data_IF_440965256819
#
_entry.id   IF_440965256819
#
_cell.length_a   1.000
_cell.length_b   1.000
_cell.length_c   1.000
_cell.angle_alpha   90.00
_cell.angle_beta   90.00
_cell.angle_gamma   90.00
#
_symmetry.space_group_name_H-M   'P 1'
#
loop_
_entity.id
_entity.type
_entity.pdbx_description
1 polymer ?
#
# COMPACT_ATOMS: atom_id res chain seq x y z
N UNK A 1 -15.01 -35.68 -26.21
CA UNK A 1 -13.45 -35.60 -25.60
C UNK A 1 -13.54 -34.68 -23.91
N UNK A 2 -13.00 -35.11 -22.99
CA UNK A 2 -12.69 -34.70 -21.65
C UNK A 2 -12.10 -33.54 -22.08
N UNK A 3 -12.03 -32.64 -21.85
CA UNK A 3 -11.34 -31.34 -21.79
C UNK A 3 -10.40 -31.38 -20.56
N UNK A 4 -8.86 -32.04 -20.90
CA UNK A 4 -8.70 -31.83 -19.39
C UNK A 4 -8.05 -30.37 -18.66
N UNK A 5 -8.53 -30.38 -17.61
CA UNK A 5 -8.82 -29.25 -16.80
C UNK A 5 -6.73 -28.87 -16.82
N UNK A 6 -6.78 -27.28 -17.29
CA UNK A 6 -4.93 -27.22 -16.94
C UNK A 6 -4.66 -27.49 -15.58
N UNK A 7 -3.72 -28.27 -15.47
CA UNK A 7 -2.86 -27.85 -14.22
C UNK A 7 -2.71 -26.85 -13.00
N UNK A 8 -3.27 -26.41 -12.62
CA UNK A 8 -3.99 -25.47 -11.63
C UNK A 8 -2.51 -25.28 -10.86
N UNK A 9 -1.71 -24.71 -11.10
CA UNK A 9 -0.50 -24.60 -10.67
C UNK A 9 -0.79 -24.19 -8.77
N UNK A 10 -0.13 -24.96 -8.13
CA UNK A 10 -0.42 -25.59 -6.61
C UNK A 10 0.17 -24.35 -6.08
N UNK A 11 -0.64 -23.39 -5.15
CA UNK A 11 0.15 -22.51 -4.73
C UNK A 11 1.36 -23.23 -3.58
N UNK A 12 2.67 -22.71 -3.44
CA UNK A 12 3.63 -23.69 -3.56
C UNK A 12 3.80 -23.74 -1.71
N UNK A 13 3.83 -24.87 -1.27
CA UNK A 13 3.19 -25.10 0.70
C UNK A 13 3.68 -24.13 1.52
N UNK A 14 4.90 -23.42 1.32
CA UNK A 14 5.78 -22.50 1.87
C UNK A 14 4.71 -21.34 2.08
N UNK A 15 4.10 -20.54 1.23
CA UNK A 15 3.05 -19.75 0.98
C UNK A 15 1.63 -19.61 1.25
N UNK A 16 1.20 -21.02 1.64
CA UNK A 16 -0.14 -21.25 1.50
C UNK A 16 -1.04 -20.79 2.66
N UNK A 17 0.08 -20.09 3.64
CA UNK A 17 -0.87 -19.45 4.45
C UNK A 17 -0.07 -17.75 5.05
N UNK A 18 0.74 -17.44 3.64
CA UNK A 18 1.35 -16.53 4.36
C UNK A 18 0.59 -15.27 2.84
N UNK A 19 -0.57 -14.59 2.73
CA UNK A 19 -0.53 -13.63 1.80
C UNK A 19 0.47 -12.93 1.63
N UNK A 20 0.65 -11.66 0.91
CA UNK A 20 1.64 -10.84 0.40
C UNK A 20 2.61 -11.35 -0.83
N UNK A 21 3.41 -10.34 -1.13
CA UNK A 21 4.77 -10.63 -2.10
C UNK A 21 5.87 -10.91 -1.96
N UNK A 22 6.36 -12.06 -2.88
CA UNK A 22 7.74 -12.96 -2.20
C UNK A 22 9.12 -12.91 -3.07
N UNK A 23 9.57 -12.29 -3.09
CA UNK A 23 10.69 -12.28 -4.03
C UNK A 23 11.77 -13.26 -4.04
N UNK A 24 11.67 -14.51 -5.09
CA UNK A 24 12.19 -15.54 -5.56
C UNK A 24 13.46 -15.40 -6.10
N UNK A 25 13.80 -16.92 -5.85
CA UNK A 25 16.13 -16.89 -5.88
C UNK A 25 15.97 -16.70 -7.45
N UNK A 26 14.98 -17.10 -8.29
CA UNK A 26 14.95 -17.30 -9.99
C UNK A 26 15.00 -15.79 -10.53
N UNK A 27 14.88 -14.44 -9.50
CA UNK A 27 14.83 -12.88 -10.24
C UNK A 27 13.25 -12.52 -9.77
N UNK A 28 12.10 -13.64 -9.99
CA UNK A 28 10.46 -12.67 -9.58
C UNK A 28 10.33 -13.06 -8.43
N UNK A 29 8.80 -13.33 -8.22
CA UNK A 29 7.36 -12.69 -7.30
C UNK A 29 6.72 -14.25 -7.10
N UNK A 30 6.55 -14.51 -6.00
CA UNK A 30 5.29 -15.37 -5.66
C UNK A 30 4.49 -14.07 -5.00
N UNK A 31 3.09 -14.05 -5.84
CA UNK A 31 2.31 -13.14 -5.07
C UNK A 31 0.73 -13.72 -4.64
N UNK A 32 0.07 -13.62 -3.63
CA UNK A 32 -0.87 -14.34 -3.28
C UNK A 32 -1.81 -12.95 -2.55
N UNK A 33 -3.18 -13.16 -3.00
CA UNK A 33 -3.66 -12.42 -1.83
C UNK A 33 -5.15 -13.40 -1.49
N UNK A 34 -5.79 -13.22 -0.45
CA UNK A 34 -7.06 -13.63 0.04
C UNK A 34 -8.37 -12.90 -0.56
N UNK A 35 -9.06 -13.56 -1.33
CA UNK A 35 -10.46 -13.04 -1.40
C UNK A 35 -11.79 -14.41 -1.62
N UNK A 36 -12.77 -14.51 -0.99
CA UNK A 36 -13.40 -16.12 -0.88
C UNK A 36 -14.23 -16.08 -1.71
N UNK A 37 -14.96 -14.76 -2.24
CA UNK A 37 -16.07 -14.63 -3.02
C UNK A 37 -16.05 -13.64 -4.46
N UNK A 38 -14.34 -13.73 -4.75
CA UNK A 38 -13.97 -13.33 -6.07
C UNK A 38 -14.31 -14.03 -7.23
N UNK A 39 -14.52 -13.56 -8.38
CA UNK A 39 -15.01 -14.47 -9.42
C UNK A 39 -13.66 -14.65 -10.11
N UNK A 40 -12.61 -13.56 -10.16
CA UNK A 40 -11.28 -13.22 -10.57
C UNK A 40 -10.59 -12.22 -10.19
N UNK A 41 -9.24 -12.49 -9.74
CA UNK A 41 -8.63 -11.60 -9.60
C UNK A 41 -7.23 -11.01 -10.27
N UNK A 42 -6.63 -10.04 -10.81
CA UNK A 42 -5.97 -9.74 -11.49
C UNK A 42 -5.04 -8.98 -10.77
N UNK A 43 -3.18 -9.37 -10.89
CA UNK A 43 -2.40 -8.44 -10.70
C UNK A 43 -2.14 -7.27 -11.28
N UNK A 44 -1.60 -6.16 -11.03
CA UNK A 44 -1.81 -5.47 -12.43
C UNK A 44 -0.06 -4.57 -11.58
N UNK A 45 1.04 -4.25 -12.61
CA UNK A 45 1.98 -3.88 -12.37
C UNK A 45 1.58 -2.53 -13.10
N UNK A 46 2.55 -1.88 -12.52
CA UNK A 46 2.88 0.20 -13.30
C UNK A 46 4.26 0.14 -13.63
N UNK A 47 4.62 0.30 -14.86
CA UNK A 47 5.93 0.76 -15.12
C UNK A 47 5.39 2.35 -15.61
N UNK A 48 6.67 3.34 -15.63
CA UNK A 48 6.47 4.85 -16.45
C UNK A 48 6.90 3.86 -17.46
N UNK A 49 6.85 5.03 -18.87
CA UNK A 49 7.11 4.82 -19.82
C UNK A 49 7.27 6.57 -20.31
N UNK A 50 8.58 6.29 -21.05
CA UNK A 50 9.30 7.82 -21.43
C UNK A 50 8.08 8.17 -22.90
N UNK A 51 7.80 7.13 -23.77
CA UNK A 51 6.97 7.44 -24.81
C UNK A 51 6.02 6.83 -25.10
N UNK A 52 4.59 7.37 -25.99
CA UNK A 52 4.00 5.95 -26.35
C UNK A 52 4.61 5.56 -27.37
N UNK A 53 4.95 4.25 -27.78
CA UNK A 53 5.10 3.37 -28.96
C UNK A 53 4.04 3.52 -29.68
N UNK A 54 4.16 3.79 -30.55
CA UNK A 54 3.06 3.93 -32.09
C UNK A 54 2.16 2.45 -31.91
N UNK A 55 2.55 1.68 -31.50
CA UNK A 55 2.01 0.14 -31.47
C UNK A 55 0.47 0.51 -30.77
N UNK A 56 0.51 0.89 -29.54
CA UNK A 56 -0.67 0.98 -28.78
C UNK A 56 -1.94 1.99 -28.78
N UNK A 57 -2.07 2.66 -29.96
CA UNK A 57 -3.36 3.23 -30.11
C UNK A 57 -4.77 2.54 -29.87
N UNK A 58 -4.63 1.38 -29.42
CA UNK A 58 -6.10 0.79 -29.09
C UNK A 58 -6.35 0.64 -27.66
N UNK A 59 -6.57 1.76 -26.72
CA UNK A 59 -7.37 1.85 -25.55
C UNK A 59 -8.28 0.53 -25.08
N UNK A 60 -7.77 -0.71 -25.54
CA UNK A 60 -8.16 -1.81 -24.94
C UNK A 60 -8.65 -1.94 -23.72
N UNK A 61 -10.37 -1.39 -24.08
CA UNK A 61 -11.30 -1.51 -22.34
C UNK A 61 -11.03 -2.74 -22.22
N UNK A 62 -10.46 -3.12 -20.80
CA UNK A 62 -10.36 -4.37 -20.43
C UNK A 62 -11.39 -5.26 -20.08
N UNK A 63 -12.74 -4.44 -19.90
CA UNK A 63 -13.78 -4.73 -18.86
C UNK A 63 -14.68 -4.39 -20.27
N UNK A 64 -14.47 -3.89 -21.70
CA UNK A 64 -15.39 -4.35 -22.54
C UNK A 64 -15.89 -5.22 -22.56
N UNK A 65 -17.32 -5.74 -22.29
CA UNK A 65 -17.85 -7.22 -22.72
C UNK A 65 -17.56 -7.64 -24.31
N UNK A 66 -17.45 -6.77 -25.51
CA UNK A 66 -16.96 -7.11 -26.81
C UNK A 66 -15.37 -7.76 -26.68
N UNK A 67 -14.29 -7.54 -25.42
CA UNK A 67 -13.00 -7.35 -25.66
C UNK A 67 -12.81 -8.97 -24.59
N UNK A 68 -13.97 -9.56 -24.50
CA UNK A 68 -13.50 -10.92 -23.86
C UNK A 68 -13.19 -12.30 -24.75
N UNK A 69 -13.25 -12.21 -25.78
CA UNK A 69 -12.48 -12.81 -26.76
C UNK A 69 -10.65 -12.54 -26.72
N UNK A 70 -10.11 -11.27 -26.50
CA UNK A 70 -8.97 -11.17 -26.10
C UNK A 70 -8.33 -11.58 -24.69
N UNK A 71 -9.13 -11.77 -23.69
CA UNK A 71 -8.42 -12.22 -22.82
C UNK A 71 -7.98 -13.83 -22.78
N UNK A 72 -8.79 -14.54 -23.82
CA UNK A 72 -8.52 -15.76 -24.17
C UNK A 72 -7.38 -15.96 -24.91
N UNK A 73 -6.48 -15.42 -25.81
CA UNK A 73 -5.69 -15.72 -26.76
C UNK A 73 -4.35 -15.40 -26.21
N UNK A 74 -4.15 -14.47 -24.86
CA UNK A 74 -3.04 -14.14 -24.51
C UNK A 74 -2.31 -15.30 -23.09
N UNK A 75 -1.03 -15.69 -23.55
CA UNK A 75 -0.57 -16.60 -23.10
C UNK A 75 -0.85 -16.66 -21.49
N UNK A 76 -0.35 -18.25 -20.62
CA UNK A 76 -0.99 -18.58 -19.27
C UNK A 76 -0.69 -17.81 -18.14
N UNK A 77 0.52 -16.34 -18.39
CA UNK A 77 0.47 -15.56 -17.08
C UNK A 77 0.17 -14.16 -17.38
N UNK A 78 0.25 -13.65 -18.50
CA UNK A 78 0.11 -11.65 -18.71
C UNK A 78 -1.09 -12.02 -19.64
N UNK A 79 -2.05 -11.02 -19.43
CA UNK A 79 -3.56 -11.25 -19.99
C UNK A 79 -3.66 -9.71 -20.92
N UNK A 80 -3.15 -9.12 -20.46
CA UNK A 80 -3.42 -7.87 -21.17
C UNK A 80 -1.42 -6.45 -20.77
N UNK A 81 -1.28 -5.54 -21.67
CA UNK A 81 -0.56 -4.58 -21.66
C UNK A 81 -1.46 -3.38 -22.45
N UNK A 82 -1.55 -2.27 -21.25
CA UNK A 82 -2.36 -1.19 -21.56
C UNK A 82 -1.60 0.16 -21.61
N UNK A 83 -1.05 1.41 -22.17
CA UNK A 83 -0.59 2.67 -21.52
C UNK A 83 -1.79 3.71 -21.54
N UNK A 84 -1.69 4.42 -20.47
CA UNK A 84 -2.40 4.91 -19.99
C UNK A 84 -1.89 6.35 -19.98
N UNK A 85 -2.78 7.39 -20.78
CA UNK A 85 -2.47 8.45 -21.27
C UNK A 85 -3.06 9.45 -20.51
N UNK A 86 -3.00 10.73 -19.86
CA UNK A 86 -1.35 11.36 -20.05
C UNK A 86 -0.53 11.01 -19.12
N UNK A 87 -0.70 9.90 -18.67
CA UNK A 87 0.15 9.80 -17.65
C UNK A 87 1.47 8.77 -17.98
N UNK A 88 1.65 8.71 -19.21
CA UNK A 88 2.60 7.25 -19.64
C UNK A 88 2.72 6.34 -18.65
N UNK A 89 1.88 4.97 -18.16
CA UNK A 89 1.79 4.54 -17.68
C UNK A 89 1.44 3.17 -18.11
N UNK A 90 2.40 2.43 -18.26
CA UNK A 90 1.68 0.82 -18.77
C UNK A 90 1.83 -0.36 -17.38
N UNK A 91 0.35 -0.62 -17.63
CA UNK A 91 -0.55 -1.12 -17.04
C UNK A 91 -0.18 -2.70 -17.51
N UNK A 92 0.50 -3.59 -16.35
CA UNK A 92 0.52 -5.00 -17.20
C UNK A 92 -0.60 -5.99 -16.27
N UNK A 93 -1.31 -6.50 -16.55
CA UNK A 93 -2.49 -7.67 -15.83
C UNK A 93 -1.88 -8.90 -16.01
N UNK A 94 -1.69 -9.49 -14.84
CA UNK A 94 -1.45 -10.89 -14.51
C UNK A 94 -2.67 -11.21 -13.89
N UNK A 95 -3.57 -12.72 -15.11
CA UNK A 95 -4.23 -13.06 -13.99
C UNK A 95 -3.88 -14.34 -12.54
N UNK A 96 -4.65 -14.09 -11.88
CA UNK A 96 -4.09 -14.99 -10.67
C UNK A 96 -4.75 -16.41 -10.67
N UNK A 97 -4.42 -17.75 -10.45
CA UNK A 97 -4.86 -18.82 -10.05
C UNK A 97 -5.52 -18.65 -8.90
N UNK A 98 -7.09 -19.17 -8.45
CA UNK A 98 -7.76 -19.35 -7.73
C UNK A 98 -9.00 -19.45 -8.11
N UNK A 99 -9.70 -19.59 -6.70
CA UNK A 99 -9.52 -19.25 -5.60
C UNK A 99 -9.31 -20.75 -4.88
N UNK A 100 -8.04 -20.93 -4.20
CA UNK A 100 -7.72 -22.14 -4.20
C UNK A 100 -7.69 -21.90 -2.27
N UNK A 101 -8.60 -22.70 -1.37
CA UNK A 101 -9.05 -22.29 -0.38
C UNK A 101 -9.30 -20.63 0.15
N UNK A 102 -9.80 -19.81 -0.46
CA UNK A 102 -10.10 -18.08 -1.16
C UNK A 102 -8.89 -17.29 -1.39
N UNK A 103 -7.90 -18.46 -1.60
CA UNK A 103 -5.91 -17.59 -1.82
C UNK A 103 -6.28 -17.47 -3.52
N UNK A 104 -5.51 -16.34 -4.06
CA UNK A 104 -5.53 -16.36 -5.21
C UNK A 104 -3.99 -16.31 -5.18
N UNK A 105 -3.21 -16.39 -6.39
CA UNK A 105 -1.72 -17.08 -6.64
C UNK A 105 -1.87 -16.77 -7.82
N UNK A 106 0.01 -15.76 -8.22
CA UNK A 106 0.21 -15.92 -9.57
C UNK A 106 2.20 -15.95 -9.02
N UNK A 107 2.62 -16.28 -9.64
CA UNK A 107 4.53 -16.32 -10.06
C UNK A 107 4.57 -15.33 -11.18
N UNK A 108 5.27 -14.24 -10.52
CA UNK A 108 5.90 -13.21 -11.76
C UNK A 108 7.30 -13.51 -12.05
N UNK A 109 7.76 -13.84 -13.25
CA UNK A 109 8.82 -14.15 -13.75
C UNK A 109 10.22 -13.31 -13.50
N UNK A 110 10.04 -12.12 -13.53
CA UNK A 110 10.68 -11.32 -13.00
C UNK A 110 9.99 -10.00 -11.80
N UNK A 111 10.75 -9.83 -11.07
CA UNK A 111 9.90 -9.04 -10.21
C UNK A 111 11.57 -7.67 -9.63
N UNK A 112 11.31 -6.89 -9.38
CA UNK A 112 12.34 -5.69 -8.90
C UNK A 112 11.66 -5.27 -7.31
N UNK A 113 12.48 -4.84 -6.61
CA UNK A 113 12.45 -3.89 -5.70
C UNK A 113 12.32 -2.12 -6.02
N UNK A 114 11.18 -1.75 -5.52
CA UNK A 114 10.09 -0.36 -6.08
C UNK A 114 9.58 -0.89 -7.01
N UNK A 115 9.16 -2.16 -7.60
CA UNK A 115 7.73 -2.37 -8.50
C UNK A 115 6.47 -1.82 -7.57
N UNK A 116 5.83 -1.04 -8.65
CA UNK A 116 4.44 -0.60 -8.36
C UNK A 116 3.59 -1.95 -8.73
N UNK A 117 2.67 -2.39 -7.74
CA UNK A 117 1.42 -2.91 -8.00
C UNK A 117 0.03 -2.96 -7.41
N UNK A 118 -0.55 -3.78 -7.96
CA UNK A 118 -2.11 -3.27 -7.23
C UNK A 118 -2.81 -4.60 -7.75
N UNK A 119 -4.32 -4.89 -6.98
CA UNK A 119 -4.47 -5.93 -7.46
C UNK A 119 -6.41 -5.04 -8.06
N UNK A 120 -6.90 -5.38 -9.06
CA UNK A 120 -8.01 -5.47 -9.52
C UNK A 120 -9.07 -7.01 -9.10
N UNK A 121 -9.89 -6.74 -8.89
CA UNK A 121 -10.87 -7.49 -8.15
C UNK A 121 -12.27 -8.03 -8.98
N UNK A 122 -12.36 -8.28 -9.62
CA UNK A 122 -14.03 -9.11 -10.40
C UNK A 122 -15.34 -9.87 -9.58
N UNK A 123 -16.21 -9.58 -9.23
CA UNK A 123 -17.24 -10.57 -8.64
C UNK A 123 -18.36 -9.85 -8.72
N UNK A 124 -19.71 -10.49 -7.79
CA UNK A 124 -20.73 -9.77 -7.66
C UNK A 124 -20.64 -8.13 -6.70
N UNK A 125 -21.59 -7.78 -8.04
CA UNK A 125 -21.98 -6.24 -6.89
C UNK A 125 -23.49 -6.18 -6.47
N UNK A 126 -23.54 -6.49 -5.22
CA UNK A 126 -24.99 -6.50 -4.52
C UNK A 126 -24.85 -5.69 -3.30
N UNK A 127 -24.47 -4.43 -3.17
CA UNK A 127 -24.40 -3.39 -2.08
C UNK A 127 -25.30 -4.23 -0.61
N UNK A 128 -26.24 -4.44 -0.76
CA UNK A 128 -27.13 -4.73 -0.12
C UNK A 128 -26.77 -6.16 1.07
N UNK A 129 -25.65 -6.78 0.50
CA UNK A 129 -25.18 -8.24 0.84
C UNK A 129 -23.78 -7.99 1.13
N UNK A 130 -23.33 -6.71 0.84
CA UNK A 130 -21.80 -6.36 0.87
C UNK A 130 -20.88 -6.67 -0.11
N UNK A 131 -21.38 -7.27 -0.89
CA UNK A 131 -20.65 -7.64 -2.54
C UNK A 131 -20.60 -6.14 -3.08
N UNK A 132 -19.13 -5.67 -2.94
CA UNK A 132 -18.91 -4.20 -3.37
C UNK A 132 -17.64 -4.90 -4.86
N UNK A 133 -17.64 -5.90 -5.53
CA UNK A 133 -16.49 -6.21 -6.46
C UNK A 133 -16.40 -5.01 -7.33
N UNK A 134 -15.66 -4.66 -7.86
CA UNK A 134 -15.70 -3.38 -8.81
C UNK A 134 -13.90 -3.52 -9.70
N UNK A 135 -14.26 -4.06 -10.74
CA UNK A 135 -12.74 -4.39 -11.54
C UNK A 135 -11.97 -3.10 -12.04
N UNK A 136 -12.88 -1.75 -11.97
CA UNK A 136 -12.23 -0.52 -12.67
C UNK A 136 -12.02 0.19 -11.27
N UNK A 137 -11.61 -0.74 -10.34
CA UNK A 137 -11.06 -0.03 -8.50
C UNK A 137 -9.55 -0.50 -8.49
N UNK A 138 -8.75 0.11 -8.13
CA UNK A 138 -7.34 -0.31 -7.82
C UNK A 138 -7.28 -0.91 -6.60
N UNK A 139 -7.22 -2.22 -5.94
CA UNK A 139 -6.81 -2.21 -4.44
C UNK A 139 -5.40 -2.39 -3.59
N UNK A 140 -5.33 -1.79 -3.24
CA UNK A 140 -3.74 -2.07 -2.46
C UNK A 140 -3.65 -4.12 -1.85
N UNK A 141 -2.57 -4.08 -1.81
CA UNK A 141 -1.95 -5.40 -1.19
C UNK A 141 -1.90 -4.90 0.56
N UNK A 142 -3.36 -6.10 1.00
CA UNK A 142 -2.96 -5.72 2.88
C UNK A 142 -2.12 -6.16 3.36
N UNK A 143 -1.20 -6.49 2.73
CA UNK A 143 0.17 -7.44 3.11
C UNK A 143 1.32 -6.48 2.68
N UNK A 144 1.70 -5.25 1.74
CA UNK A 144 1.90 -4.12 1.08
C UNK A 144 3.09 -3.91 2.00
N UNK A 145 4.15 -3.83 2.15
CA UNK A 145 5.46 -3.10 3.05
C UNK A 145 5.81 -1.33 2.59
N UNK A 146 5.33 -1.15 1.31
CA UNK A 146 5.74 0.03 0.38
C UNK A 146 4.22 0.48 -0.29
N UNK A 147 3.98 1.94 -0.18
CA UNK A 147 3.04 2.87 -1.15
C UNK A 147 3.57 4.02 -1.59
N UNK A 148 2.83 4.27 -3.09
CA UNK A 148 3.12 5.13 -3.84
C UNK A 148 1.79 6.05 -4.54
N UNK A 149 2.01 7.27 -4.16
CA UNK A 149 1.06 7.99 -4.35
C UNK A 149 -0.16 8.13 -3.25
N UNK A 150 -1.17 9.07 -3.63
CA UNK A 150 -2.21 9.61 -2.46
C UNK A 150 -3.59 9.46 -3.34
N UNK A 151 -4.57 8.61 -2.45
CA UNK A 151 -5.75 9.46 -3.05
C UNK A 151 -6.32 10.81 -3.38
N UNK A 152 -6.80 11.03 -4.51
CA UNK A 152 -7.33 12.10 -4.83
C UNK A 152 -9.16 12.19 -4.98
N UNK A 153 -9.71 13.03 -3.49
CA UNK A 153 -10.85 13.31 -4.37
C UNK A 153 -11.61 13.05 -5.54
N UNK A 154 -12.67 12.31 -6.12
CA UNK A 154 -12.71 12.70 -7.43
C UNK A 154 -14.02 11.24 -7.62
N UNK A 155 -14.84 11.54 -8.31
CA UNK A 155 -15.21 9.93 -8.49
C UNK A 155 -15.30 9.06 -8.70
N UNK A 156 -13.36 8.35 -9.27
CA UNK A 156 -12.95 6.98 -9.65
C UNK A 156 -12.47 6.62 -8.21
N UNK A 157 -12.13 7.59 -7.10
CA UNK A 157 -12.27 7.03 -6.04
C UNK A 157 -13.37 5.86 -5.43
N UNK A 158 -14.41 6.03 -5.95
CA UNK A 158 -15.44 5.10 -5.28
C UNK A 158 -15.69 4.19 -6.34
N UNK A 159 -16.21 2.94 -5.79
CA UNK A 159 -16.93 1.36 -6.31
C UNK A 159 -18.41 2.13 -7.24
N UNK A 160 -18.94 2.63 -6.71
CA UNK A 160 -20.57 3.27 -6.76
C UNK A 160 -20.11 4.20 -7.78
N UNK A 161 -21.09 4.46 -8.41
CA UNK A 161 -21.73 5.68 -9.29
C UNK A 161 -21.24 7.10 -8.77
N UNK A 162 -20.61 8.16 -8.77
CA UNK A 162 -20.69 9.30 -8.26
C UNK A 162 -20.95 10.48 -8.97
N UNK A 163 -21.34 11.35 -8.90
CA UNK A 163 -21.32 12.96 -9.77
C UNK A 163 -20.57 14.23 -8.57
N UNK A 164 -20.39 14.95 -9.16
CA UNK A 164 -19.87 16.19 -8.34
C UNK A 164 -20.85 17.21 -8.40
N UNK A 165 -20.91 17.71 -7.19
CA UNK A 165 -21.63 18.90 -7.61
C UNK A 165 -21.38 20.30 -7.38
N UNK A 166 -22.01 21.10 -7.79
CA UNK A 166 -21.87 22.69 -8.42
C UNK A 166 -20.68 22.95 -6.75
N UNK A 167 -20.82 22.56 -5.68
CA UNK A 167 -19.84 22.83 -4.88
C UNK A 167 -18.43 22.37 -4.63
N UNK A 168 -18.14 21.47 -5.89
CA UNK A 168 -17.50 20.47 -6.21
C UNK A 168 -17.08 19.60 -5.17
N UNK A 169 -18.19 18.49 -4.19
CA UNK A 169 -18.30 17.84 -3.67
C UNK A 169 -18.78 16.55 -3.80
N UNK A 170 -17.96 15.47 -3.82
CA UNK A 170 -18.30 14.18 -4.51
C UNK A 170 -19.84 13.73 -3.95
N UNK A 171 -20.57 13.23 -4.74
CA UNK A 171 -21.93 12.43 -4.20
C UNK A 171 -22.62 11.88 -4.65
N UNK A 172 -22.71 10.64 -4.05
CA UNK A 172 -23.23 9.06 -4.81
C UNK A 172 -23.80 8.09 -3.33
N UNK A 173 -24.34 7.29 -3.56
CA UNK A 173 -24.60 6.35 -2.70
C UNK A 173 -23.72 4.98 -2.67
N UNK A 174 -23.63 4.67 -1.28
CA UNK A 174 -22.79 3.08 -1.22
C UNK A 174 -24.12 2.26 -1.42
N UNK A 175 -25.01 2.42 -2.04
CA UNK A 175 -25.81 1.41 -2.11
C UNK A 175 -26.57 1.23 -4.04
N UNK A 176 -25.74 1.93 -4.29
CA UNK A 176 -26.26 2.24 -5.65
C UNK A 176 -25.38 1.83 -7.12
N UNK A 177 -25.42 2.13 -8.40
CA UNK A 177 -24.62 1.21 -9.28
C UNK A 177 -23.66 1.43 -9.40
N UNK A 178 -22.45 -0.03 -9.74
CA UNK A 178 -21.30 0.30 -9.39
C UNK A 178 -20.90 0.81 -10.92
N UNK A 179 -19.69 1.91 -10.53
CA UNK A 179 -19.34 2.86 -11.62
C UNK A 179 -18.05 2.41 -12.32
N UNK A 180 -17.98 2.73 -13.49
CA UNK A 180 -17.12 2.48 -14.23
C UNK A 180 -15.82 3.07 -14.56
N UNK A 181 -15.77 4.36 -13.63
CA UNK A 181 -14.71 5.02 -14.10
C UNK A 181 -13.80 4.47 -13.39
N UNK A 182 -12.67 4.41 -13.71
CA UNK A 182 -11.14 4.01 -13.60
C UNK A 182 -10.29 4.45 -12.68
N UNK A 183 -10.07 3.77 -11.64
CA UNK A 183 -9.30 4.56 -10.53
C UNK A 183 -7.74 4.76 -10.38
N UNK A 184 -7.21 4.25 -11.44
CA UNK A 184 -5.70 4.84 -11.98
C UNK A 184 -5.54 5.73 -12.03
N UNK A 185 -4.29 6.77 -10.98
CA UNK A 185 -3.86 7.87 -11.73
C UNK A 185 -4.52 8.51 -10.27
N UNK A 186 -5.74 8.22 -9.69
CA UNK A 186 -5.99 8.71 -8.66
C UNK A 186 -6.28 8.00 -7.55
N UNK A 187 -5.52 6.81 -7.07
CA UNK A 187 -5.53 6.24 -5.78
C UNK A 187 -4.29 5.66 -5.97
N UNK A 188 -3.81 5.53 -4.67
CA UNK A 188 -2.07 5.24 -4.31
C UNK A 188 -1.92 3.58 -4.76
N UNK A 189 -1.17 3.22 -5.03
CA UNK A 189 -0.17 1.69 -5.47
C UNK A 189 0.40 1.32 -3.86
N UNK A 190 0.54 -0.02 -4.24
CA UNK A 190 1.52 -0.95 -3.10
C UNK A 190 2.98 -0.87 -3.81
N UNK A 191 3.91 -0.78 -3.28
CA UNK A 191 5.08 -0.69 -4.03
C UNK A 191 6.05 -2.22 -3.12
N UNK A 192 6.52 -2.90 -3.98
CA UNK A 192 7.39 -4.25 -3.74
C UNK A 192 9.08 -4.08 -3.29
N UNK A 193 8.78 -4.54 -1.54
CA UNK A 193 10.31 -4.12 -0.93
C UNK A 193 10.69 -5.58 -0.97
N UNK A 194 12.03 -5.62 -1.74
CA UNK A 194 12.89 -6.57 -1.04
C UNK A 194 13.83 -6.96 0.35
N UNK A 195 12.78 -8.02 0.60
CA UNK A 195 13.90 -7.92 2.09
C UNK A 195 14.81 -9.68 2.31
N UNK A 196 14.88 -9.83 1.47
CA UNK A 196 15.75 -10.96 1.33
C UNK A 196 17.30 -10.47 2.01
N UNK A 197 17.71 -9.76 1.82
CA UNK A 197 19.01 -9.36 2.12
C UNK A 197 18.80 -9.30 3.72
N UNK A 198 19.07 -10.12 4.20
CA UNK A 198 18.60 -10.04 5.83
C UNK A 198 19.62 -9.13 6.89
N UNK A 199 20.89 -9.20 6.25
CA UNK A 199 21.67 -8.74 6.93
C UNK A 199 21.48 -7.08 7.21
N UNK A 200 20.80 -6.56 6.44
CA UNK A 200 20.35 -4.89 6.70
C UNK A 200 18.96 -5.28 7.63
N UNK A 201 18.20 -6.08 8.30
CA UNK A 201 17.10 -5.87 8.71
C UNK A 201 17.20 -6.95 9.86
N UNK A 202 18.09 -8.38 10.38
CA UNK A 202 18.44 -9.12 11.11
C UNK A 202 18.58 -8.40 12.47
N UNK A 203 17.82 -9.13 13.69
CA UNK A 203 18.09 -8.87 15.00
C UNK A 203 18.88 -7.40 15.57
N UNK A 204 18.05 -6.36 15.19
CA UNK A 204 18.46 -5.19 16.47
C UNK A 204 19.18 -5.58 17.72
N UNK A 205 20.39 -5.55 17.42
CA UNK A 205 21.08 -6.27 18.85
C UNK A 205 20.94 -5.24 20.13
N UNK A 206 20.85 -4.18 19.80
CA UNK A 206 20.13 -2.88 20.87
C UNK A 206 19.37 -2.81 21.41
N UNK A 207 18.01 -3.80 21.20
CA UNK A 207 16.60 -3.71 21.88
C UNK A 207 16.83 -3.63 22.95
N UNK A 208 16.52 -2.68 23.71
CA UNK A 208 16.12 -2.75 25.05
C UNK A 208 15.04 -3.89 25.76
N UNK A 209 15.55 -3.99 27.13
CA UNK A 209 14.42 -4.96 27.86
C UNK A 209 14.11 -4.23 29.12
N UNK A 210 13.45 -3.15 29.09
CA UNK A 210 13.40 -2.08 30.54
C UNK A 210 12.16 -2.98 31.37
N UNK A 211 12.68 -3.28 32.65
CA UNK A 211 12.22 -3.89 33.55
C UNK A 211 10.51 -2.99 33.65
N UNK A 212 9.47 -3.57 33.93
CA UNK A 212 8.18 -3.02 34.11
C UNK A 212 8.05 -1.62 35.16
N UNK A 213 8.92 -2.38 36.27
CA UNK A 213 8.82 -1.10 37.83
C UNK A 213 9.91 0.03 37.71
N UNK A 214 10.87 -0.20 36.20
CA UNK A 214 11.64 0.89 35.88
C UNK A 214 10.62 1.89 34.31
N UNK A 215 9.88 1.51 33.84
CA UNK A 215 9.48 1.83 32.74
C UNK A 215 8.81 3.10 33.13
N UNK A 216 8.79 4.65 32.38
CA UNK A 216 8.88 5.22 32.21
C UNK A 216 8.41 5.76 30.40
N UNK A 217 6.98 5.80 29.95
CA UNK A 217 6.30 5.84 29.10
C UNK A 217 6.15 7.06 28.50
N UNK A 218 6.63 7.04 27.82
CA UNK A 218 5.93 8.45 26.43
C UNK A 218 5.12 8.57 25.41
N UNK A 219 3.99 8.23 25.01
CA UNK A 219 2.72 8.65 24.13
C UNK A 219 3.48 9.98 23.40
N UNK A 220 4.28 10.03 22.10
CA UNK A 220 4.06 11.04 21.15
C UNK A 220 4.02 10.34 19.77
N UNK A 221 3.88 11.82 18.91
CA UNK A 221 3.11 11.74 18.19
C UNK A 221 4.69 12.36 16.77
N UNK A 222 5.10 11.26 16.03
CA UNK A 222 6.13 11.41 15.12
C UNK A 222 6.50 13.00 14.69
N UNK A 223 5.46 13.28 13.82
CA UNK A 223 5.63 14.97 13.01
C UNK A 223 5.42 15.68 14.30
N UNK A 224 4.61 15.76 15.19
CA UNK A 224 4.39 16.96 15.92
C UNK A 224 4.93 16.98 17.06
N UNK A 225 6.01 15.96 17.54
CA UNK A 225 7.14 15.78 18.66
C UNK A 225 8.34 17.15 18.31
N UNK A 226 8.44 16.82 17.10
CA UNK A 226 9.61 17.47 16.12
C UNK A 226 9.16 18.69 15.34
N UNK A 227 7.93 19.55 15.38
CA UNK A 227 7.57 19.90 13.99
C UNK A 227 7.84 21.08 14.39
N UNK A 228 8.24 22.05 15.74
CA UNK A 228 8.46 23.21 15.85
C UNK A 228 9.86 23.20 16.47
N UNK A 229 10.75 21.90 16.56
CA UNK A 229 11.82 22.21 17.80
C UNK A 229 13.06 22.77 16.92
N UNK A 230 13.19 24.25 17.59
CA UNK A 230 14.34 24.99 17.21
C UNK A 230 15.67 24.22 17.36
N UNK A 231 15.65 23.21 17.61
CA UNK A 231 16.98 22.82 17.76
C UNK A 231 17.33 22.13 16.73
N UNK A 232 16.28 21.83 15.79
CA UNK A 232 16.76 20.81 14.69
C UNK A 232 16.72 21.30 13.24
N UNK A 233 17.76 21.11 12.31
CA UNK A 233 17.43 21.58 11.25
C UNK A 233 15.72 21.63 10.66
N UNK A 234 15.69 22.46 9.83
CA UNK A 234 14.27 22.70 9.25
C UNK A 234 13.62 21.60 8.63
N UNK A 235 14.76 21.04 7.65
CA UNK A 235 14.50 19.89 6.57
C UNK A 235 14.22 18.50 7.37
N UNK A 236 14.62 18.25 8.88
CA UNK A 236 14.42 17.52 9.53
C UNK A 236 12.92 17.59 10.56
N UNK A 237 12.59 18.69 10.52
CA UNK A 237 11.52 19.10 11.66
C UNK A 237 9.98 18.10 11.31
N UNK A 238 9.69 17.04 11.95
CA UNK A 238 8.45 16.65 11.89
C UNK A 238 8.38 15.59 11.05
N UNK A 239 9.74 14.78 11.25
CA UNK A 239 10.32 13.56 10.38
C UNK A 239 10.69 12.33 11.56
N UNK A 240 10.74 11.01 10.57
CA UNK A 240 11.59 10.29 11.29
C UNK A 240 13.00 10.44 11.78
N UNK A 241 13.82 10.96 10.88
CA UNK A 241 14.74 11.19 10.87
C UNK A 241 15.00 12.73 12.08
N UNK A 242 14.19 12.98 12.25
CA UNK A 242 13.92 14.49 13.48
C UNK A 242 14.09 13.83 14.57
N UNK A 243 12.79 12.80 14.77
CA UNK A 243 12.94 11.93 16.00
C UNK A 243 14.46 11.50 16.53
N UNK A 244 14.76 10.52 15.24
CA UNK A 244 16.31 9.91 15.69
C UNK A 244 17.37 10.88 15.92
N UNK A 245 17.51 12.54 15.95
CA UNK A 245 18.67 12.76 15.90
C UNK A 245 18.90 13.22 17.47
N UNK A 246 20.47 13.63 17.36
CA UNK A 246 20.67 13.04 18.93
C UNK A 246 20.46 14.08 19.68
N UNK A 247 20.33 15.36 19.48
CA UNK A 247 19.80 16.22 20.40
C UNK A 247 18.09 15.99 20.60
N UNK A 248 17.14 15.20 19.80
CA UNK A 248 16.18 14.94 20.50
C UNK A 248 16.36 13.75 21.50
N UNK A 249 16.94 12.77 21.10
CA UNK A 249 17.25 11.62 22.33
C UNK A 249 18.05 11.86 23.40
N UNK A 250 18.64 12.56 23.52
CA UNK A 250 19.18 13.41 24.71
C UNK A 250 18.32 14.39 25.65
N UNK A 251 17.25 15.09 24.87
CA UNK A 251 16.08 15.49 25.21
C UNK A 251 15.29 14.36 26.13
N UNK A 252 14.54 13.48 25.46
CA UNK A 252 14.02 12.16 25.35
C UNK A 252 14.43 11.81 27.13
N UNK A 253 15.98 11.59 26.65
CA UNK A 253 16.86 11.01 28.05
C UNK A 253 17.19 11.76 29.31
N UNK A 254 16.75 13.24 29.12
CA UNK A 254 16.82 14.07 29.85
C UNK A 254 15.37 14.23 30.98
N UNK A 255 14.42 14.06 30.17
CA UNK A 255 13.15 13.48 31.14
C UNK A 255 12.73 11.83 31.78
N UNK A 256 14.22 11.36 31.84
CA UNK A 256 13.95 9.60 32.52
C UNK A 256 12.78 8.88 31.80
N UNK A 257 12.87 9.44 30.49
CA UNK A 257 11.78 8.07 29.53
C UNK A 257 12.79 6.90 29.09
N UNK A 258 11.99 6.15 29.35
CA UNK A 258 12.83 4.63 28.97
C UNK A 258 12.01 3.79 27.95
N UNK A 259 10.79 4.02 27.57
CA UNK A 259 9.85 3.31 26.45
C UNK A 259 8.76 4.77 25.47
N UNK A 260 9.11 4.08 24.34
CA UNK A 260 8.57 5.69 24.11
C UNK A 260 7.21 4.81 22.84
N UNK A 261 5.92 5.28 23.14
CA UNK A 261 4.78 4.78 22.36
C UNK A 261 4.65 6.18 21.58
N UNK A 262 4.68 5.44 19.93
CA UNK A 262 4.76 6.37 18.82
C UNK A 262 2.95 6.39 18.49
N UNK A 263 2.80 6.97 18.46
CA UNK A 263 0.91 7.33 17.61
C UNK A 263 1.06 7.40 15.97
N UNK A 264 -0.03 6.72 15.27
CA UNK A 264 0.20 5.55 14.84
C UNK A 264 0.93 6.22 13.47
N UNK A 265 2.06 5.20 12.97
CA UNK A 265 2.76 5.88 11.94
C UNK A 265 2.62 4.38 10.18
N UNK A 266 1.34 3.63 10.49
CA UNK A 266 0.98 2.92 9.11
C UNK A 266 0.81 4.29 8.27
N UNK A 267 1.02 4.00 6.69
CA UNK A 267 0.23 4.54 6.11
C UNK A 267 -1.30 5.07 6.05
N UNK A 268 -1.46 6.57 6.07
CA UNK A 268 -2.92 6.93 6.34
C UNK A 268 -3.99 7.57 5.27
N UNK A 269 -5.08 7.48 5.16
CA UNK A 269 -5.87 8.26 4.48
C UNK A 269 -6.15 9.61 4.77
N UNK A 270 -6.87 10.45 4.40
CA UNK A 270 -7.75 11.42 4.98
C UNK A 270 -8.84 11.31 4.75
N UNK A 271 -9.56 11.34 5.17
CA UNK A 271 -11.33 11.22 5.73
C UNK A 271 -11.55 12.04 5.02
N UNK A 272 -12.67 11.63 3.76
CA UNK A 272 -13.66 12.73 3.04
C UNK A 272 -13.92 14.03 3.13
N UNK A 273 -14.51 14.04 4.39
CA UNK A 273 -14.86 15.49 5.47
C UNK A 273 -14.03 16.25 5.72
N UNK A 274 -12.67 15.50 5.58
CA UNK A 274 -11.36 16.74 5.98
C UNK A 274 -10.93 17.28 4.54
N UNK A 275 -10.80 16.07 3.24
CA UNK A 275 -10.76 16.52 1.99
C UNK A 275 -11.32 17.66 1.90
N UNK A 276 -12.55 17.64 2.02
CA UNK A 276 -13.74 18.48 1.65
C UNK A 276 -12.93 20.00 2.09
N UNK A 277 -12.82 19.84 3.27
CA UNK A 277 -12.42 21.22 3.54
C UNK A 277 -10.88 21.50 3.63
N UNK A 278 -9.91 20.81 2.54
CA UNK A 278 -8.81 20.90 3.07
C UNK A 278 -8.11 20.77 4.07
N UNK A 279 -8.24 20.00 4.68
CA UNK A 279 -7.61 19.77 5.59
C UNK A 279 -7.36 18.41 5.39
N UNK A 280 -6.48 17.72 6.75
CA UNK A 280 -5.67 16.51 6.94
C UNK A 280 -6.00 15.68 8.07
N UNK A 281 -5.84 14.12 8.09
CA UNK A 281 -5.76 13.67 9.34
C UNK A 281 -4.13 13.71 9.89
N UNK A 282 -4.18 14.25 10.78
CA UNK A 282 -2.96 14.31 11.77
C UNK A 282 -2.91 13.08 12.51
N UNK A 283 -3.51 12.70 13.38
CA UNK A 283 -3.08 11.50 14.26
C UNK A 283 -2.82 10.14 13.07
N UNK A 284 -3.45 10.36 12.45
CA UNK A 284 -2.87 8.60 12.12
C UNK A 284 -3.95 7.35 12.00
N UNK A 285 -5.03 7.36 13.08
CA UNK A 285 -6.30 6.86 12.89
C UNK A 285 -6.94 6.24 12.02
N UNK A 286 -6.27 6.40 10.60
CA UNK A 286 -7.22 6.65 9.03
C UNK A 286 -6.72 5.51 8.32
N UNK A 287 -6.33 4.11 8.95
CA UNK A 287 -4.72 3.09 8.21
C UNK A 287 -5.91 2.74 6.76
N UNK A 288 -4.66 3.27 5.97
CA UNK A 288 -4.84 2.68 4.73
C UNK A 288 -4.14 1.34 4.41
N UNK A 289 -2.87 1.25 4.93
CA UNK A 289 -1.81 -0.16 4.61
C UNK A 289 -1.49 -0.08 6.11
N UNK A 290 -2.01 -1.32 6.72
CA UNK A 290 -1.36 -1.39 8.11
C UNK A 290 0.59 -2.35 8.20
N UNK A 291 1.28 -2.19 7.04
CA UNK A 291 2.26 -2.62 6.82
C UNK A 291 3.35 -1.69 6.16
N UNK A 292 2.33 -1.01 5.62
CA UNK A 292 3.43 0.59 4.98
C UNK A 292 3.44 1.42 6.00
N UNK A 293 4.75 2.10 6.43
CA UNK A 293 5.21 3.36 6.87
C UNK A 293 4.32 4.91 6.57
N UNK A 294 4.09 5.53 7.33
CA UNK A 294 3.25 6.81 6.12
C UNK A 294 4.81 7.39 5.79
N UNK A 295 4.27 7.93 4.34
CA UNK A 295 6.02 8.52 4.03
C UNK A 295 5.32 10.05 4.12
N UNK A 296 5.23 10.76 4.74
CA UNK A 296 4.58 11.95 4.86
C UNK A 296 5.83 12.64 6.49
N UNK A 297 5.45 11.41 7.13
CA UNK A 297 6.56 11.61 8.11
C UNK A 297 8.10 11.51 8.03
N UNK A 298 8.76 11.06 6.59
CA UNK A 298 10.20 10.82 5.97
C UNK A 298 10.72 12.22 5.19
N UNK A 299 11.64 12.18 5.45
CA UNK A 299 12.44 13.32 4.97
C UNK A 299 12.10 13.47 3.63
N UNK A 300 12.19 14.99 2.90
CA UNK A 300 11.40 14.97 1.68
C UNK A 300 12.61 14.13 0.32
N UNK A 301 14.38 14.16 1.32
CA UNK A 301 15.11 12.90 0.05
C UNK A 301 14.65 11.49 0.66
N UNK A 302 13.79 10.94 1.80
CA UNK A 302 13.48 9.88 1.54
C UNK A 302 12.19 9.87 0.91
N UNK A 303 11.25 10.57 0.69
CA UNK A 303 10.18 10.40 0.19
C UNK A 303 10.45 10.71 -1.63
N UNK A 304 11.22 11.34 -2.21
CA UNK A 304 11.82 11.59 -3.42
C UNK A 304 12.44 10.28 -4.06
N UNK A 305 12.91 9.33 -2.98
CA UNK A 305 13.74 7.86 -3.34
C UNK A 305 12.68 7.02 -3.37
N UNK A 306 11.42 7.23 -2.73
CA UNK A 306 10.30 6.00 -2.89
C UNK A 306 10.26 5.14 -1.27
N UNK A 307 9.33 4.33 -1.60
CA UNK A 307 8.34 3.33 -0.89
C UNK A 307 10.06 2.98 0.19
N UNK A 308 10.82 2.68 -0.39
CA UNK A 308 12.38 1.77 0.16
C UNK A 308 12.86 2.60 0.97
N UNK A 309 12.98 4.08 0.55
CA UNK A 309 13.79 5.02 2.02
C UNK A 309 13.02 5.42 2.89
N UNK A 310 11.91 5.59 2.83
CA UNK A 310 11.09 6.02 3.70
C UNK A 310 11.08 4.38 4.58
N UNK A 311 10.85 3.32 4.07
CA UNK A 311 11.01 2.26 5.23
C UNK A 311 12.12 1.88 5.77
N UNK A 312 13.23 2.46 5.16
CA UNK A 312 14.87 2.86 5.86
C UNK A 312 14.60 3.65 7.21
N UNK A 313 14.35 4.83 6.65
CA UNK A 313 14.67 6.02 7.79
C UNK A 313 13.63 5.58 8.78
N UNK A 314 12.36 4.62 8.74
CA UNK A 314 11.77 4.09 10.23
C UNK A 314 12.86 3.13 10.33
N UNK A 315 12.98 2.32 10.07
CA UNK A 315 14.15 1.08 10.78
C UNK A 315 15.16 1.74 11.08
N UNK A 316 16.26 3.07 10.97
CA UNK A 316 17.03 4.05 11.14
C UNK A 316 16.49 4.71 12.35
N UNK A 317 15.06 5.09 12.48
CA UNK A 317 14.55 5.68 13.46
C UNK A 317 14.54 4.68 14.76
N UNK A 318 13.39 3.46 14.76
CA UNK A 318 13.99 2.79 15.64
C UNK A 318 15.17 2.33 16.73
N UNK A 319 16.25 2.01 15.28
CA UNK A 319 17.39 1.47 15.85
C UNK A 319 18.84 2.99 16.44
N UNK A 320 18.55 4.10 16.07
CA UNK A 320 18.70 5.13 16.85
C UNK A 320 17.49 5.31 18.57
N UNK A 321 16.48 4.58 18.41
CA UNK A 321 16.29 5.04 19.70
C UNK A 321 16.28 3.76 20.66
N UNK A 322 16.60 2.73 19.87
CA UNK A 322 16.74 1.33 21.03
C UNK A 322 18.95 1.39 21.48
N UNK A 323 19.44 2.31 20.66
CA UNK A 323 20.56 2.79 20.88
C UNK A 323 20.89 3.22 22.29
N UNK A 324 20.67 4.29 22.62
CA UNK A 324 20.58 4.99 24.17
C UNK A 324 19.09 4.15 24.91
N UNK A 325 18.90 3.34 25.10
CA UNK A 325 17.76 2.22 25.87
C UNK A 325 16.35 2.61 25.64
N UNK A 326 15.95 3.35 24.44
CA UNK A 326 14.45 3.59 24.72
C UNK A 326 13.70 2.03 24.26
N UNK A 327 12.77 2.10 24.88
CA UNK A 327 11.78 0.76 23.78
C UNK A 327 10.93 1.55 22.61
N UNK A 328 10.78 1.03 22.15
CA UNK A 328 9.21 1.62 20.98
C UNK A 328 8.46 0.26 21.12
N UNK A 329 7.47 1.53 21.12
CA UNK A 329 6.09 0.74 21.13
C UNK A 329 5.10 1.12 20.10
N UNK A 330 4.45 0.62 19.32
CA UNK A 330 3.90 1.19 17.71
C UNK A 330 2.05 0.96 18.09
N UNK A 331 1.77 2.10 18.46
CA UNK A 331 0.08 2.47 18.84
C UNK A 331 -0.30 1.77 17.08
N UNK A 332 -1.50 0.85 16.93
CA UNK A 332 -1.53 0.42 15.91
C UNK A 332 -2.81 0.31 15.72
N UNK A 333 -3.39 0.59 14.15
CA UNK A 333 -5.26 0.07 14.00
C UNK A 333 -5.73 -0.76 13.32
N UNK A 334 -6.10 -1.76 14.08
CA UNK A 334 -6.28 -3.03 13.22
C UNK A 334 -8.35 -3.46 13.32
N UNK A 335 -8.81 -2.01 13.88
CA UNK A 335 -10.36 -2.32 13.94
C UNK A 335 -10.94 -1.61 12.78
N UNK A 336 -10.17 -0.94 12.25
CA UNK A 336 -11.28 -0.63 10.89
C UNK A 336 -10.12 0.11 9.95
N UNK A 337 -10.50 0.47 8.46
CA UNK A 337 -10.01 0.73 7.34
C UNK A 337 -10.09 2.59 7.13
N UNK A 338 -9.59 3.38 6.54
CA UNK A 338 -9.76 4.18 6.40
C UNK A 338 -10.59 4.62 5.00
N UNK A 339 -11.68 3.65 4.34
CA UNK A 339 -13.03 3.48 3.44
C UNK A 339 -14.04 3.80 4.74
N UNK A 340 -14.33 5.16 5.21
CA UNK A 340 -15.84 5.83 5.33
C UNK A 340 -16.63 5.36 4.80
N UNK A 341 -18.14 4.46 5.14
CA UNK A 341 -19.02 4.14 4.99
C UNK A 341 -19.98 5.25 4.31
#
# INVERSE_FOLDING_TARGET
MKHAIPQRYAIPHRYATRPGLYFTEDGGADVIVRSETADQVWLCIYEKVDQPTAFFNDAIRIFDDSATPFINEIHEHAVCTRIIEPMYVRETLFRMDGPNYGLWYVHLPKAWDGMRYAYRVDGAWDPSKGLRFNPYKLLLDPYGKGIDGRMKLSPAAFSYQCDVSEDGKVRGSAFGPMSTVDALGNMPVSVAIDDRDKSKHDADPSHPHVPWSKTVLYELHVKGFTANAPWLPKELRGTYAGLAHPTTLSYLQSLGVTSIELLPIQAKQDELFLQERGRHNYWGYSPLSYFSPEPSYATAEAQRKGARAVRDEVIGMVRALHEPGFEVIMDVVYNHTCEGG
#
